data_IF_944207762539
#
_entry.id   IF_944207762539
#
_cell.length_a   1.000
_cell.length_b   1.000
_cell.length_c   1.000
_cell.angle_alpha   90.00
_cell.angle_beta   90.00
_cell.angle_gamma   90.00
#
_symmetry.space_group_name_H-M   'P 1'
#
loop_
_entity.id
_entity.type
_entity.pdbx_description
1 polymer ?
#
# COMPACT_ATOMS: atom_id res chain seq x y z
N UNK A 1 -13.91 -54.91 40.03
CA UNK A 1 -12.65 -54.36 39.37
C UNK A 1 -13.54 -53.91 38.38
N UNK A 2 -13.54 -53.19 37.65
CA UNK A 2 -12.84 -51.49 38.01
C UNK A 2 -12.52 -51.07 36.64
N UNK A 3 -12.64 -51.11 35.59
CA UNK A 3 -12.36 -49.96 34.66
C UNK A 3 -13.92 -48.66 33.84
N UNK A 4 -13.05 -47.82 34.49
CA UNK A 4 -14.20 -46.34 33.96
C UNK A 4 -13.80 -46.23 32.44
N UNK A 5 -14.93 -45.60 31.72
CA UNK A 5 -14.84 -45.07 30.40
C UNK A 5 -14.36 -43.63 31.18
N UNK A 6 -12.80 -43.44 30.62
CA UNK A 6 -12.60 -41.81 30.56
C UNK A 6 -12.93 -41.05 29.07
N UNK A 7 -13.74 -40.35 28.85
CA UNK A 7 -14.06 -39.07 28.42
C UNK A 7 -13.50 -38.89 26.93
N UNK A 8 -14.57 -39.05 26.24
CA UNK A 8 -14.99 -38.54 24.46
C UNK A 8 -14.60 -37.26 24.90
N UNK A 9 -13.25 -36.31 24.76
CA UNK A 9 -13.71 -34.86 24.54
C UNK A 9 -15.00 -34.31 24.07
N UNK A 10 -15.23 -32.98 24.36
CA UNK A 10 -16.33 -32.70 23.59
C UNK A 10 -15.38 -31.79 22.35
N UNK A 11 -15.29 -31.78 21.15
CA UNK A 11 -15.24 -30.74 20.06
C UNK A 11 -16.23 -29.76 20.10
N UNK A 12 -15.88 -28.70 20.11
CA UNK A 12 -16.49 -27.66 20.76
C UNK A 12 -17.34 -27.29 18.97
N UNK A 13 -18.48 -26.80 19.32
CA UNK A 13 -19.41 -26.56 18.07
C UNK A 13 -18.65 -25.67 17.11
N UNK A 14 -17.94 -24.82 17.67
CA UNK A 14 -17.37 -23.85 16.92
C UNK A 14 -16.30 -23.84 15.61
N UNK A 15 -15.95 -25.79 15.48
CA UNK A 15 -15.22 -26.54 15.29
C UNK A 15 -15.74 -26.85 13.85
N UNK A 16 -17.31 -27.07 14.01
CA UNK A 16 -18.38 -27.42 12.91
C UNK A 16 -18.36 -26.35 11.53
N UNK A 17 -18.32 -25.33 11.67
CA UNK A 17 -18.45 -24.50 10.33
C UNK A 17 -17.14 -24.11 9.18
N UNK A 18 -16.20 -24.82 9.64
CA UNK A 18 -14.84 -24.92 8.73
C UNK A 18 -14.65 -25.31 7.08
N UNK A 19 -16.12 -26.38 7.15
CA UNK A 19 -16.49 -27.70 6.66
C UNK A 19 -17.84 -27.79 5.74
N UNK A 20 -18.77 -26.39 5.15
CA UNK A 20 -19.18 -27.25 4.27
C UNK A 20 -19.29 -26.05 3.25
N UNK A 21 -19.25 -26.01 1.92
CA UNK A 21 -18.03 -25.16 0.93
C UNK A 21 -18.81 -24.14 0.34
N UNK A 22 -17.79 -23.64 -0.26
CA UNK A 22 -17.93 -22.88 -1.31
C UNK A 22 -16.60 -22.99 -2.39
N UNK A 23 -16.93 -24.01 -3.23
CA UNK A 23 -15.62 -23.90 -4.39
C UNK A 23 -15.90 -22.45 -4.71
N UNK A 24 -14.85 -21.30 -4.37
CA UNK A 24 -14.57 -20.25 -4.87
C UNK A 24 -12.95 -20.22 -5.74
N UNK A 25 -12.77 -20.57 -7.24
CA UNK A 25 -11.27 -20.58 -8.02
C UNK A 25 -11.30 -19.53 -7.71
N UNK A 26 -11.46 -18.14 -7.07
CA UNK A 26 -10.87 -16.92 -6.74
C UNK A 26 -9.42 -16.98 -6.53
N UNK A 27 -8.29 -16.97 -7.57
CA UNK A 27 -7.28 -16.46 -6.83
C UNK A 27 -7.31 -15.28 -5.80
N UNK A 28 -6.85 -15.96 -4.49
CA UNK A 28 -6.78 -14.33 -3.38
C UNK A 28 -5.79 -13.81 -4.01
N UNK A 29 -5.69 -12.98 -4.12
CA UNK A 29 -4.71 -11.77 -4.71
C UNK A 29 -3.99 -11.41 -3.51
N UNK A 30 -3.20 -11.33 -2.84
CA UNK A 30 -2.62 -10.90 -1.76
C UNK A 30 -2.38 -9.32 -2.22
N UNK A 31 -2.23 -8.34 -1.07
CA UNK A 31 -2.06 -7.23 -1.23
C UNK A 31 -0.48 -7.49 -1.76
N UNK A 32 0.35 -7.91 -0.87
CA UNK A 32 1.49 -8.27 -1.25
C UNK A 32 1.88 -8.53 -2.60
N UNK A 33 0.91 -9.10 -3.39
CA UNK A 33 1.36 -9.51 -5.05
C UNK A 33 1.01 -8.34 -5.96
N UNK A 34 0.50 -7.03 -5.61
CA UNK A 34 0.42 -5.84 -6.02
C UNK A 34 1.93 -4.95 -6.18
N UNK A 35 2.42 -5.39 -7.20
CA UNK A 35 3.52 -4.93 -7.91
C UNK A 35 3.38 -3.06 -7.58
N UNK A 36 2.40 -2.54 -8.06
CA UNK A 36 2.69 -0.83 -7.12
C UNK A 36 2.49 -0.89 -5.92
N UNK A 37 1.92 -1.38 -5.13
CA UNK A 37 2.13 -1.16 -3.56
C UNK A 37 3.31 -1.44 -3.24
N UNK A 38 4.12 -2.76 -3.43
CA UNK A 38 5.68 -2.74 -3.55
C UNK A 38 6.50 -2.19 -4.19
N UNK A 39 6.24 -1.50 -4.61
CA UNK A 39 7.25 0.08 -5.55
C UNK A 39 6.93 1.42 -4.63
N UNK A 40 5.40 1.29 -3.88
CA UNK A 40 5.31 2.39 -3.18
C UNK A 40 6.21 2.43 -1.69
N UNK A 41 5.60 1.41 -1.37
CA UNK A 41 6.78 0.42 -0.05
C UNK A 41 7.67 1.04 -0.29
N UNK A 42 8.37 0.10 -1.37
CA UNK A 42 9.77 0.39 -1.34
C UNK A 42 10.34 1.81 -1.24
N UNK A 43 9.43 2.90 -1.79
CA UNK A 43 9.50 4.60 -2.05
C UNK A 43 9.45 5.10 -1.18
N UNK A 44 8.28 4.59 0.01
CA UNK A 44 8.51 5.27 1.03
C UNK A 44 9.86 4.94 2.53
N UNK A 45 10.21 3.99 2.21
CA UNK A 45 11.41 3.48 2.82
C UNK A 45 12.68 4.14 2.77
N UNK A 46 12.95 4.78 1.44
CA UNK A 46 14.14 5.41 0.66
C UNK A 46 14.03 6.57 1.26
N UNK A 47 12.52 7.30 1.13
CA UNK A 47 12.50 8.74 1.84
C UNK A 47 12.64 8.70 3.28
N UNK A 48 12.23 7.69 4.06
CA UNK A 48 12.51 7.85 5.37
C UNK A 48 13.83 7.67 5.44
N UNK A 49 14.79 6.63 5.01
CA UNK A 49 16.29 6.32 5.16
C UNK A 49 17.24 8.18 4.84
N UNK A 50 16.46 8.54 3.92
CA UNK A 50 17.36 9.75 3.04
C UNK A 50 16.67 11.18 4.52
N UNK A 51 15.48 11.09 4.57
CA UNK A 51 15.06 12.17 5.67
C UNK A 51 15.62 11.96 7.04
N UNK A 52 16.21 10.73 7.65
CA UNK A 52 16.92 10.61 8.77
C UNK A 52 17.80 10.78 8.80
N UNK A 53 18.82 11.04 7.80
CA UNK A 53 19.95 11.71 7.74
C UNK A 53 19.97 12.94 7.78
N UNK A 54 19.03 14.21 7.70
CA UNK A 54 18.44 15.44 7.35
C UNK A 54 19.34 16.51 9.01
N UNK A 55 19.37 16.96 9.20
CA UNK A 55 19.57 18.19 10.60
C UNK A 55 18.33 17.68 11.58
N UNK A 56 18.15 18.87 12.73
CA UNK A 56 16.71 18.69 13.07
C UNK A 56 15.96 19.19 12.69
N UNK A 57 16.19 21.13 12.27
CA UNK A 57 15.20 21.55 11.31
C UNK A 57 14.66 21.26 10.07
N UNK A 58 15.32 21.16 9.23
CA UNK A 58 14.89 21.06 7.90
C UNK A 58 14.13 19.13 7.73
N UNK A 59 14.76 18.44 8.64
CA UNK A 59 13.51 17.37 9.33
C UNK A 59 12.55 17.38 9.47
N UNK A 60 12.38 18.01 10.51
CA UNK A 60 10.99 18.16 11.23
C UNK A 60 9.89 18.98 10.26
N UNK A 61 10.75 20.04 9.46
CA UNK A 61 9.94 21.03 8.79
C UNK A 61 9.64 20.54 7.27
N UNK A 62 10.44 19.70 6.48
CA UNK A 62 10.31 19.66 5.48
C UNK A 62 10.10 17.70 5.25
N UNK A 63 11.31 17.00 5.81
CA UNK A 63 11.17 15.93 6.04
C UNK A 63 10.12 15.08 6.41
N UNK A 64 9.72 15.30 7.21
CA UNK A 64 8.17 15.31 8.12
C UNK A 64 6.70 15.27 6.57
N UNK A 65 6.95 15.99 6.36
CA UNK A 65 6.03 16.38 5.59
C UNK A 65 6.44 15.41 3.91
N UNK A 66 7.60 14.97 3.49
CA UNK A 66 7.85 14.46 2.41
C UNK A 66 7.15 13.11 2.87
N UNK A 67 7.75 12.20 4.15
CA UNK A 67 8.07 11.10 4.56
C UNK A 67 6.57 10.65 4.71
N UNK A 68 5.46 11.96 5.35
CA UNK A 68 3.93 10.89 5.27
C UNK A 68 3.54 11.41 4.33
N UNK A 69 3.47 12.41 3.04
CA UNK A 69 3.23 12.21 1.91
C UNK A 69 3.75 10.73 1.01
N UNK A 70 4.73 10.24 1.44
CA UNK A 70 5.48 8.97 0.79
C UNK A 70 4.66 7.97 1.33
N UNK A 71 4.45 7.36 2.57
CA UNK A 71 4.10 6.77 3.45
C UNK A 71 2.02 6.35 2.87
N UNK A 72 1.75 7.70 2.38
CA UNK A 72 -0.08 7.88 2.05
C UNK A 72 -0.01 7.09 0.89
N UNK A 73 0.88 7.23 -0.53
CA UNK A 73 0.99 6.23 -1.42
C UNK A 73 0.26 4.83 -1.00
N UNK A 74 1.06 4.19 -0.78
CA UNK A 74 1.38 2.71 -0.36
C UNK A 74 -0.06 2.70 0.96
N UNK A 75 -0.10 3.41 2.13
CA UNK A 75 -0.79 3.45 2.74
C UNK A 75 -2.58 3.31 2.04
N UNK A 76 -2.81 4.69 1.12
CA UNK A 76 -3.81 4.87 0.42
C UNK A 76 -4.29 3.32 -0.84
N UNK A 77 -3.34 3.07 -1.39
CA UNK A 77 -3.32 1.87 -2.15
C UNK A 77 -3.76 0.47 -1.10
N UNK A 78 -2.92 0.04 -0.33
CA UNK A 78 -3.51 -1.15 0.86
C UNK A 78 -5.35 -0.40 1.52
N UNK A 79 -5.47 0.21 1.63
CA UNK A 79 -6.48 0.72 2.21
C UNK A 79 -7.88 0.76 1.08
N UNK A 80 -7.50 1.70 -0.36
CA UNK A 80 -8.26 0.70 -1.28
C UNK A 80 -8.84 -0.82 -1.79
N UNK A 81 -7.50 -0.96 -1.83
CA UNK A 81 -7.60 -2.54 -2.13
C UNK A 81 -8.32 -3.33 -1.15
N UNK A 82 -8.49 -3.13 0.21
CA UNK A 82 -9.46 -3.49 1.04
C UNK A 82 -10.70 -3.40 0.81
N UNK A 83 -11.25 -1.92 0.05
CA UNK A 83 -12.53 -1.82 -0.50
C UNK A 83 -13.44 -2.36 -1.45
N UNK A 84 -14.50 -3.21 -0.69
CA UNK A 84 -15.58 -3.89 -1.17
C UNK A 84 -15.82 -3.81 -2.68
N UNK A 85 -15.84 -2.19 -3.05
CA UNK A 85 -16.52 -1.91 -4.14
C UNK A 85 -15.62 -1.35 -4.81
N UNK A 86 -15.76 -1.56 -6.43
CA UNK A 86 -14.46 -0.90 -7.08
C UNK A 86 -14.04 0.79 -7.88
N UNK A 87 -15.15 1.22 -7.23
CA UNK A 87 -15.69 3.02 -7.11
C UNK A 87 -14.71 3.78 -5.84
N UNK A 88 -14.94 2.61 -4.44
CA UNK A 88 -14.43 3.38 -3.68
C UNK A 88 -12.70 3.04 -4.18
N UNK A 89 -12.32 1.43 -4.39
CA UNK A 89 -11.07 1.15 -4.61
C UNK A 89 -10.30 2.41 -5.49
N UNK A 90 -10.91 2.53 -6.49
CA UNK A 90 -10.06 3.78 -7.44
C UNK A 90 -10.05 5.16 -6.76
N UNK A 91 -10.84 5.56 -5.87
CA UNK A 91 -11.24 7.06 -5.10
C UNK A 91 -9.68 6.75 -4.05
N UNK A 92 -9.23 5.39 -3.22
CA UNK A 92 -8.25 5.96 -3.09
C UNK A 92 -7.02 5.82 -3.67
N UNK A 93 -7.16 4.97 -4.56
CA UNK A 93 -5.66 5.35 -5.46
C UNK A 93 -5.47 6.51 -6.21
N UNK A 94 -6.69 7.50 -6.24
CA UNK A 94 -6.96 8.47 -6.44
C UNK A 94 -6.01 9.92 -5.33
N UNK A 95 -6.42 9.20 -4.22
CA UNK A 95 -5.98 9.74 -3.21
C UNK A 95 -4.39 9.12 -3.32
N UNK A 96 -3.60 8.13 -3.62
CA UNK A 96 -2.42 7.78 -3.71
C UNK A 96 -1.74 8.30 -4.75
N UNK A 97 -2.23 9.11 -5.86
CA UNK A 97 -1.77 9.83 -7.18
C UNK A 97 -1.60 11.38 -6.30
N UNK A 98 -2.10 11.68 -5.60
CA UNK A 98 -2.30 13.27 -4.65
C UNK A 98 -1.18 13.13 -3.90
N UNK A 99 -0.82 12.32 -2.95
CA UNK A 99 -0.12 12.11 -2.57
C UNK A 99 1.48 11.90 -3.12
N UNK A 100 1.23 11.62 -4.54
CA UNK A 100 2.75 11.57 -5.20
C UNK A 100 2.90 12.95 -5.89
N UNK A 101 1.93 13.86 -5.77
CA UNK A 101 2.37 15.09 -6.48
C UNK A 101 2.23 15.93 -5.52
N UNK A 102 2.49 15.66 -4.00
CA UNK A 102 2.58 16.45 -2.93
C UNK A 102 4.31 15.73 -2.45
N UNK A 103 4.81 14.45 -2.88
CA UNK A 103 6.15 14.08 -2.70
C UNK A 103 6.89 14.96 -3.69
N UNK A 104 6.45 14.90 -5.19
CA UNK A 104 7.16 15.82 -6.07
C UNK A 104 7.43 17.23 -5.82
N UNK A 105 6.52 17.66 -5.01
CA UNK A 105 6.68 19.15 -4.82
C UNK A 105 7.78 19.05 -3.12
N UNK A 106 7.86 18.31 -2.47
CA UNK A 106 8.72 18.20 -1.03
C UNK A 106 10.12 17.74 -1.83
N UNK A 107 10.16 16.83 -2.95
CA UNK A 107 11.46 16.63 -2.94
C UNK A 107 12.08 17.93 -4.15
N UNK A 108 11.15 18.86 -4.45
CA UNK A 108 11.90 19.55 -5.64
C UNK A 108 12.04 20.66 -4.26
N UNK A 109 11.31 20.87 -3.31
CA UNK A 109 11.91 21.80 -2.25
C UNK A 109 13.22 21.41 -1.38
N UNK A 110 13.33 20.01 -1.74
CA UNK A 110 14.57 19.54 -0.71
C UNK A 110 15.82 19.94 -1.59
N UNK A 111 15.67 19.42 -2.87
CA UNK A 111 17.05 19.82 -3.70
C UNK A 111 16.74 21.12 -3.97
N UNK A 112 16.14 21.88 -4.25
CA UNK A 112 16.21 24.03 -3.90
C UNK A 112 16.82 23.95 -3.14
N UNK A 113 16.67 23.65 -1.66
CA UNK A 113 17.58 23.57 -0.34
C UNK A 113 18.43 23.43 -0.27
N UNK A 114 19.27 22.45 -1.35
CA UNK A 114 20.38 21.25 -0.94
C UNK A 114 20.35 20.33 0.23
N UNK A 115 19.24 19.87 0.60
CA UNK A 115 18.95 18.84 1.44
C UNK A 115 18.95 17.34 0.74
N UNK A 116 18.90 17.30 -0.50
CA UNK A 116 19.10 16.39 -0.90
C UNK A 116 19.97 16.29 -2.71
N UNK A 117 20.81 15.42 -3.04
CA UNK A 117 21.66 15.47 -4.17
C UNK A 117 20.74 15.98 -5.68
N UNK A 118 21.07 16.24 -6.58
CA UNK A 118 20.98 16.35 -7.38
C UNK A 118 20.32 14.85 -8.00
N UNK A 119 21.37 13.76 -8.24
CA UNK A 119 21.28 12.07 -8.82
C UNK A 119 20.59 11.96 -7.56
N UNK A 120 19.84 11.92 -6.35
CA UNK A 120 18.44 11.27 -5.39
C UNK A 120 17.80 11.96 -5.62
N UNK A 121 17.80 13.24 -6.42
CA UNK A 121 16.35 14.06 -6.56
C UNK A 121 16.07 13.10 -8.28
N UNK A 122 16.80 12.98 -8.97
CA UNK A 122 16.41 12.91 -10.53
C UNK A 122 15.93 11.13 -10.17
N UNK A 123 16.94 10.14 -9.50
CA UNK A 123 16.22 8.76 -8.85
C UNK A 123 15.38 8.75 -8.73
N UNK A 124 14.83 9.57 -7.27
CA UNK A 124 13.35 9.70 -6.63
C UNK A 124 12.30 9.75 -7.51
N UNK A 125 12.60 11.15 -8.53
CA UNK A 125 11.66 11.19 -9.85
C UNK A 125 11.23 10.12 -10.76
N UNK A 126 12.24 9.32 -10.73
CA UNK A 126 12.16 7.98 -11.92
C UNK A 126 10.76 6.97 -11.07
N UNK A 127 11.45 6.97 -10.10
CA UNK A 127 10.90 5.87 -8.88
C UNK A 127 9.53 6.72 -9.12
N UNK A 128 9.12 7.79 -8.63
CA UNK A 128 7.51 8.05 -9.26
C UNK A 128 6.85 8.35 -10.15
N UNK A 129 7.45 8.17 -11.34
CA UNK A 129 7.43 7.84 -12.86
C UNK A 129 6.93 6.62 -12.53
N UNK A 130 7.41 5.47 -12.07
CA UNK A 130 7.23 4.18 -12.52
C UNK A 130 6.40 3.95 -11.25
N UNK A 131 6.29 4.02 -10.76
CA UNK A 131 5.01 4.13 -9.03
C UNK A 131 3.69 4.98 -10.57
N UNK A 132 3.55 5.94 -11.17
CA UNK A 132 2.50 6.37 -11.97
C UNK A 132 2.03 5.70 -12.63
N UNK A 133 2.63 5.22 -13.33
CA UNK A 133 2.64 4.20 -14.36
C UNK A 133 1.68 3.11 -14.00
N UNK A 134 2.79 2.42 -13.12
CA UNK A 134 1.53 1.15 -12.22
C UNK A 134 0.75 1.26 -11.67
N UNK A 135 -0.01 2.75 -11.23
CA UNK A 135 -0.42 2.80 -10.58
C UNK A 135 -2.23 3.24 -11.42
N UNK A 136 -1.46 3.81 -12.98
CA UNK A 136 -2.36 4.44 -13.95
C UNK A 136 -3.15 2.55 -14.36
N UNK A 137 -1.99 2.06 -14.44
CA UNK A 137 -2.44 0.84 -15.04
C UNK A 137 -3.36 0.00 -14.11
N UNK A 138 -3.17 -0.09 -12.93
CA UNK A 138 -4.11 -0.53 -11.68
C UNK A 138 -5.32 -0.05 -11.86
N UNK A 139 -5.61 1.38 -11.65
CA UNK A 139 -6.97 2.29 -12.18
C UNK A 139 -7.54 1.74 -13.05
N UNK A 140 -6.89 1.57 -14.27
CA UNK A 140 -7.85 1.23 -14.95
C UNK A 140 -7.74 -0.44 -15.27
N UNK A 141 -7.40 -1.28 -14.88
CA UNK A 141 -7.88 -2.60 -14.68
C UNK A 141 -9.32 -2.71 -13.71
N UNK A 142 -9.65 -1.91 -12.54
CA UNK A 142 -10.31 -1.77 -11.65
C UNK A 142 -11.88 -0.88 -12.38
N UNK A 143 -11.29 0.04 -13.43
CA UNK A 143 -12.51 0.75 -14.34
C UNK A 143 -13.20 -0.71 -14.97
N UNK A 144 -12.40 -1.24 -15.82
CA UNK A 144 -12.94 -2.29 -16.22
C UNK A 144 -13.23 -3.24 -15.62
N UNK A 145 -12.82 -3.57 -14.39
CA UNK A 145 -13.70 -4.70 -13.75
C UNK A 145 -15.27 -3.94 -13.28
N UNK A 146 -15.36 -2.81 -12.81
CA UNK A 146 -16.43 -2.06 -12.61
C UNK A 146 -17.63 -1.89 -13.98
N UNK A 147 -16.97 -2.08 -14.82
CA UNK A 147 -17.89 -1.95 -16.04
C UNK A 147 -18.57 -3.62 -16.26
N UNK A 148 -17.68 -4.82 -16.48
CA UNK A 148 -18.17 -5.45 -16.23
C UNK A 148 -19.49 -6.25 -14.95
N UNK A 149 -18.99 -5.29 -14.02
CA UNK A 149 -20.06 -5.92 -13.07
C UNK A 149 -21.51 -5.31 -13.20
N UNK A 150 -21.64 -4.26 -14.44
CA UNK A 150 -22.90 -3.76 -14.56
C UNK A 150 -23.76 -4.65 -14.96
#
# INVERSE_FOLDING_TARGET
>A
MGKTLQSMGKIPWIFLLAKIGSQENGTMYFLDDLEVYQLAQKFSERIWEIVDRWESFPKWRIGSQLTEAADSISSNIAEGYGRYFFKQQILFCLYARGSMMECRNWLLKSKRRRLITIDEYDSLMEELRDIHGKLNGYISKLKRNLRKGK
#
